data_IF_453740369901
#
_entry.id   IF_453740369901
#
_cell.length_a   1.000
_cell.length_b   1.000
_cell.length_c   1.000
_cell.angle_alpha   90.00
_cell.angle_beta   90.00
_cell.angle_gamma   90.00
#
_symmetry.space_group_name_H-M   'P 1'
#
loop_
_entity.id
_entity.type
_entity.pdbx_description
1 polymer ?
#
# COMPACT_ATOMS: atom_id res chain seq x y z
N UNK A 1 -9.01 -20.13 38.94
CA UNK A 1 -8.84 -20.47 38.18
C UNK A 1 -7.59 -18.87 37.40
N UNK A 2 -6.66 -19.21 36.91
CA UNK A 2 -5.89 -18.24 36.30
C UNK A 2 -6.59 -18.46 34.85
N UNK A 3 -6.44 -16.58 34.65
CA UNK A 3 -6.63 -16.39 33.02
C UNK A 3 -5.26 -16.60 32.36
N UNK A 4 -5.01 -17.01 31.51
CA UNK A 4 -3.87 -16.68 30.91
C UNK A 4 -4.24 -15.78 29.88
N UNK A 5 -4.00 -14.37 30.04
CA UNK A 5 -3.83 -13.36 28.65
C UNK A 5 -2.48 -13.40 27.66
N UNK A 6 -3.20 -14.44 26.79
CA UNK A 6 -1.99 -13.90 25.28
C UNK A 6 -1.90 -13.05 24.96
N UNK A 7 -1.36 -11.90 25.09
CA UNK A 7 -0.87 -10.71 24.46
C UNK A 7 -0.19 -11.54 23.29
N UNK A 8 -0.79 -10.99 22.65
CA UNK A 8 -0.22 -10.62 21.12
C UNK A 8 0.54 -9.34 20.58
N UNK A 9 2.28 -9.19 21.22
CA UNK A 9 2.88 -9.08 20.51
C UNK A 9 2.37 -8.49 18.83
N UNK A 10 2.02 -7.59 18.65
CA UNK A 10 1.77 -7.26 16.79
C UNK A 10 3.39 -6.63 16.60
N UNK A 11 3.96 -7.59 15.59
CA UNK A 11 5.14 -7.62 14.96
C UNK A 11 5.31 -6.12 14.72
N UNK A 12 5.82 -5.03 15.14
CA UNK A 12 5.73 -3.89 14.81
C UNK A 12 7.07 -3.28 14.15
N UNK A 13 8.11 -4.87 13.68
CA UNK A 13 9.58 -4.48 13.26
C UNK A 13 9.42 -3.80 11.67
N UNK A 14 9.80 -3.15 11.06
CA UNK A 14 10.02 -2.67 9.91
C UNK A 14 11.55 -3.40 9.25
N UNK A 15 12.08 -4.47 9.18
CA UNK A 15 13.47 -5.02 8.70
C UNK A 15 13.19 -5.19 7.27
N UNK A 16 12.87 -4.86 5.77
CA UNK A 16 12.37 -4.99 4.48
C UNK A 16 13.02 -4.04 3.58
N UNK A 17 12.28 -3.72 2.37
CA UNK A 17 12.56 -2.97 1.73
C UNK A 17 11.26 -3.17 0.87
N UNK A 18 11.11 -1.86 0.06
CA UNK A 18 10.04 -1.63 -1.20
C UNK A 18 10.92 -0.75 -2.31
N UNK A 19 10.35 -0.97 -3.53
CA UNK A 19 10.81 -0.44 -4.33
C UNK A 19 9.51 -0.25 -5.77
N UNK A 20 9.93 0.93 -6.36
CA UNK A 20 8.68 1.03 -7.68
C UNK A 20 9.26 1.63 -8.27
N UNK A 21 8.53 0.59 -10.08
CA UNK A 21 9.17 0.67 -10.99
C UNK A 21 8.03 0.85 -12.03
N UNK A 22 8.52 1.53 -13.18
CA UNK A 22 7.83 1.93 -14.38
C UNK A 22 7.69 0.62 -15.65
N UNK A 23 7.23 1.16 -16.25
CA UNK A 23 7.03 -0.33 -17.79
C UNK A 23 8.08 -0.47 -18.23
N UNK A 24 9.12 0.61 -18.38
CA UNK A 24 10.36 0.40 -18.75
C UNK A 24 11.75 -0.36 -18.09
N UNK A 25 11.14 -0.62 -16.87
CA UNK A 25 12.44 -1.14 -15.95
C UNK A 25 13.02 -0.25 -15.01
N UNK A 26 12.90 0.93 -15.20
CA UNK A 26 13.23 2.19 -14.95
C UNK A 26 12.78 2.58 -13.00
N UNK A 27 13.70 2.06 -12.23
CA UNK A 27 13.05 2.31 -10.91
C UNK A 27 12.75 4.01 -10.36
N UNK A 28 11.93 3.96 -9.62
CA UNK A 28 11.50 5.50 -9.51
C UNK A 28 11.44 5.28 -7.92
N UNK A 29 12.51 6.48 -7.64
CA UNK A 29 12.90 7.13 -6.39
C UNK A 29 11.98 7.32 -5.49
N UNK A 30 11.96 6.90 -3.90
CA UNK A 30 11.14 7.33 -3.36
C UNK A 30 11.15 9.11 -3.06
N UNK A 31 9.97 10.02 -3.16
CA UNK A 31 10.24 11.45 -3.26
C UNK A 31 10.83 12.21 -4.58
N UNK A 32 11.01 11.36 -5.65
CA UNK A 32 11.88 11.98 -6.87
C UNK A 32 10.35 12.26 -7.93
N UNK A 33 10.79 13.68 -8.35
CA UNK A 33 9.52 13.82 -8.95
C UNK A 33 9.74 12.87 -10.22
N UNK A 34 8.77 12.56 -10.98
CA UNK A 34 8.29 11.43 -11.46
C UNK A 34 7.39 12.29 -12.67
N UNK A 35 8.08 13.08 -13.54
CA UNK A 35 7.00 14.04 -14.61
C UNK A 35 6.34 13.38 -15.44
N UNK A 36 4.87 13.33 -15.14
CA UNK A 36 3.92 12.43 -15.97
C UNK A 36 3.55 13.38 -17.42
N UNK A 37 3.41 14.94 -17.38
CA UNK A 37 3.62 15.15 -18.19
C UNK A 37 4.22 15.81 -19.56
N UNK A 38 5.64 15.58 -19.39
CA UNK A 38 6.31 15.80 -20.56
C UNK A 38 7.32 14.80 -21.65
N UNK A 39 6.80 13.56 -20.32
CA UNK A 39 6.94 12.14 -20.57
C UNK A 39 6.43 11.44 -22.33
N UNK A 40 5.68 11.93 -22.96
CA UNK A 40 4.70 11.69 -23.84
C UNK A 40 4.20 9.76 -24.10
N UNK A 41 3.88 9.56 -22.95
CA UNK A 41 3.39 8.62 -22.22
C UNK A 41 2.38 8.84 -21.19
N UNK A 42 1.16 9.43 -21.88
CA UNK A 42 -0.32 9.75 -20.66
C UNK A 42 -0.23 8.73 -19.95
N UNK A 43 0.00 7.36 -20.15
CA UNK A 43 -0.46 6.20 -19.25
C UNK A 43 1.08 5.42 -19.43
N UNK A 44 1.71 4.91 -18.01
CA UNK A 44 2.47 3.69 -17.79
C UNK A 44 1.82 2.79 -16.46
N UNK A 45 2.39 1.73 -16.71
CA UNK A 45 2.59 0.99 -15.55
C UNK A 45 3.30 1.00 -14.67
N UNK A 46 2.94 1.02 -13.10
CA UNK A 46 3.90 0.99 -12.56
C UNK A 46 4.09 -0.71 -11.44
N UNK A 47 5.04 -1.15 -11.17
CA UNK A 47 5.12 -2.43 -10.44
C UNK A 47 5.69 -1.67 -9.23
N UNK A 48 5.15 -2.11 -7.71
CA UNK A 48 5.75 -1.44 -6.32
C UNK A 48 5.78 -2.97 -6.14
N UNK A 49 6.70 -3.28 -5.33
CA UNK A 49 7.58 -4.77 -4.81
C UNK A 49 7.88 -4.41 -3.38
N UNK A 50 7.84 -5.41 -2.59
CA UNK A 50 7.83 -5.34 -1.45
C UNK A 50 8.53 -6.95 -0.60
N UNK A 51 9.45 -6.66 0.15
CA UNK A 51 10.21 -7.36 0.97
C UNK A 51 10.21 -7.52 2.31
N UNK A 52 10.09 -8.09 3.25
CA UNK A 52 10.48 -8.65 4.77
C UNK A 52 11.59 -9.10 4.78
N UNK A 53 12.24 -8.75 5.63
CA UNK A 53 13.50 -9.46 5.93
C UNK A 53 13.50 -10.11 7.45
N UNK A 54 12.46 -9.80 8.20
CA UNK A 54 12.34 -11.01 9.52
C UNK A 54 11.78 -12.08 9.00
N UNK A 55 11.97 -13.24 9.83
CA UNK A 55 11.10 -14.27 9.43
C UNK A 55 10.44 -14.84 10.74
N UNK A 56 9.39 -15.18 10.69
CA UNK A 56 8.38 -15.92 11.89
C UNK A 56 7.43 -15.12 12.93
N UNK A 57 7.97 -13.60 11.95
CA UNK A 57 6.71 -12.51 12.53
C UNK A 57 5.49 -12.37 11.21
N UNK A 58 4.57 -13.47 11.24
CA UNK A 58 3.33 -13.28 10.02
C UNK A 58 2.57 -12.52 10.51
N UNK A 59 1.80 -11.87 9.82
CA UNK A 59 0.16 -11.30 9.81
C UNK A 59 -0.95 -12.55 9.74
N UNK A 60 -1.72 -11.79 10.78
CA UNK A 60 -2.89 -12.82 10.65
C UNK A 60 -4.03 -12.28 10.41
N UNK A 61 -4.88 -11.88 9.69
CA UNK A 61 -6.38 -11.07 9.45
C UNK A 61 -6.89 -11.59 10.90
N UNK A 62 -7.32 -10.62 11.07
CA UNK A 62 -8.58 -10.91 12.34
C UNK A 62 -9.63 -9.62 12.65
N UNK A 63 -10.54 -9.59 13.14
CA UNK A 63 -11.40 -9.50 13.35
C UNK A 63 -11.61 -8.53 14.69
N UNK A 64 -11.31 -6.79 15.24
CA UNK A 64 -11.14 -6.30 16.51
C UNK A 64 -13.26 -6.45 16.67
N UNK A 65 -13.61 -7.36 17.76
CA UNK A 65 -15.01 -7.56 18.06
C UNK A 65 -14.79 -6.09 19.09
N UNK A 66 -14.05 -5.32 19.66
CA UNK A 66 -14.39 -4.05 20.00
C UNK A 66 -14.83 -2.53 18.86
N UNK A 67 -14.38 -2.80 17.99
CA UNK A 67 -14.28 -1.42 17.16
C UNK A 67 -15.15 -2.38 15.70
N UNK A 68 -15.82 -3.90 15.76
CA UNK A 68 -15.91 -4.13 14.52
C UNK A 68 -15.20 -4.19 13.37
N UNK A 69 -14.06 -3.92 13.39
CA UNK A 69 -13.07 -4.04 12.03
C UNK A 69 -12.42 -5.19 11.18
N UNK A 70 -12.18 -5.19 10.52
CA UNK A 70 -11.54 -6.59 9.45
C UNK A 70 -10.08 -5.69 9.46
N UNK A 71 -9.17 -6.53 9.99
CA UNK A 71 -7.71 -6.38 10.14
C UNK A 71 -7.01 -6.80 8.90
N UNK A 72 -6.90 -6.01 7.92
CA UNK A 72 -6.42 -6.35 6.63
C UNK A 72 -4.93 -6.08 6.16
N UNK A 73 -4.40 -6.58 5.74
CA UNK A 73 -2.99 -5.68 4.71
C UNK A 73 -3.37 -5.53 3.61
N UNK A 74 -3.17 -3.79 3.68
CA UNK A 74 -3.45 -2.89 2.56
C UNK A 74 -2.36 -2.56 1.92
N UNK A 75 -2.59 -2.42 0.54
CA UNK A 75 -1.60 -1.81 -0.19
C UNK A 75 -2.65 -0.44 -0.39
N UNK A 76 -2.17 0.98 -0.31
CA UNK A 76 -2.84 1.95 -0.37
C UNK A 76 -2.43 3.20 -1.28
N UNK A 77 -3.20 3.88 -2.29
CA UNK A 77 -2.04 4.88 -3.21
C UNK A 77 -3.43 6.16 -2.89
N UNK A 78 -2.81 7.21 -2.37
CA UNK A 78 -3.25 8.27 -2.45
C UNK A 78 -3.16 9.55 -3.25
N UNK A 79 -3.97 10.25 -4.19
CA UNK A 79 -3.84 11.07 -5.11
C UNK A 79 -4.37 11.95 -4.64
N UNK A 80 -3.49 13.11 -4.48
CA UNK A 80 -3.62 14.75 -3.93
C UNK A 80 -3.29 15.44 -4.93
N UNK A 81 -3.19 17.10 -5.00
CA UNK A 81 -2.85 17.97 -5.18
C UNK A 81 -3.57 18.82 -6.29
N UNK A 82 -3.25 19.40 -7.83
CA UNK A 82 -4.06 19.48 -8.26
C UNK A 82 -4.48 18.70 -9.63
N UNK A 83 -5.40 18.82 -10.30
CA UNK A 83 -5.41 18.12 -11.40
C UNK A 83 -5.40 16.34 -10.51
N UNK A 84 -5.30 15.89 -9.83
CA UNK A 84 -5.54 14.57 -9.25
C UNK A 84 -6.67 14.26 -9.42
N UNK A 85 -7.55 14.92 -9.52
CA UNK A 85 -9.39 14.14 -10.37
C UNK A 85 -8.95 13.31 -11.31
N UNK A 86 -8.43 13.84 -12.04
CA UNK A 86 -8.46 13.82 -13.83
C UNK A 86 -7.12 12.34 -14.36
N UNK A 87 -6.36 11.97 -13.11
CA UNK A 87 -5.88 10.86 -13.20
C UNK A 87 -6.82 9.58 -12.57
N UNK A 88 -6.81 8.63 -13.42
CA UNK A 88 -7.28 7.81 -13.59
C UNK A 88 -6.46 6.35 -13.02
N UNK A 89 -6.46 5.73 -11.91
CA UNK A 89 -5.68 4.13 -11.56
C UNK A 89 -6.57 2.91 -12.06
N UNK A 90 -5.98 2.31 -12.26
CA UNK A 90 -6.53 0.61 -12.81
C UNK A 90 -5.50 -0.51 -12.08
N UNK A 91 -6.54 -1.66 -11.70
CA UNK A 91 -5.47 -2.82 -10.97
C UNK A 91 -6.67 -2.90 -9.61
N UNK A 92 -6.82 -1.72 -8.87
CA UNK A 92 -7.47 -1.74 -7.73
C UNK A 92 -8.15 -2.34 -7.31
N UNK A 93 -8.76 -2.64 -5.99
CA UNK A 93 -9.72 -3.88 -5.49
C UNK A 93 -11.06 -2.64 -5.41
N UNK A 94 -10.76 -0.99 -4.84
CA UNK A 94 -11.38 -0.14 -4.97
C UNK A 94 -10.76 1.16 -4.71
N UNK A 95 -11.69 2.08 -4.61
CA UNK A 95 -11.69 3.15 -4.59
C UNK A 95 -12.81 4.56 -3.97
N UNK A 96 -12.91 5.54 -3.36
CA UNK A 96 -13.29 6.80 -2.91
C UNK A 96 -12.80 7.94 -2.35
N UNK A 97 -13.18 8.83 -2.97
CA UNK A 97 -12.62 9.91 -2.54
C UNK A 97 -12.76 10.94 -0.97
N UNK A 98 -12.08 11.32 -0.15
CA UNK A 98 -12.13 12.35 0.80
C UNK A 98 -11.28 13.21 1.11
N UNK A 99 -12.46 14.46 1.72
CA UNK A 99 -11.22 15.44 1.58
C UNK A 99 -10.93 16.16 0.09
N UNK A 100 -9.79 16.33 -0.32
CA UNK A 100 -9.07 16.85 -1.03
C UNK A 100 -8.19 15.32 -1.57
N UNK A 101 -8.60 14.25 -1.75
CA UNK A 101 -7.40 12.90 -1.68
C UNK A 101 -7.97 12.15 -2.17
N UNK A 102 -7.91 11.21 -3.27
CA UNK A 102 -8.19 10.02 -4.10
C UNK A 102 -7.55 8.92 -3.21
N UNK A 103 -8.52 8.29 -2.59
CA UNK A 103 -7.59 6.93 -1.91
C UNK A 103 -8.26 5.72 -3.18
N UNK A 104 -7.20 5.05 -3.54
CA UNK A 104 -7.33 3.62 -4.29
C UNK A 104 -6.85 2.44 -3.17
N UNK A 105 -7.10 1.31 -3.37
CA UNK A 105 -6.60 0.34 -2.02
C UNK A 105 -7.06 -1.00 -2.42
N UNK A 106 -6.10 -1.55 -2.42
CA UNK A 106 -5.85 -3.37 -2.78
C UNK A 106 -5.38 -4.18 -1.29
N UNK A 107 -6.43 -5.11 -1.11
CA UNK A 107 -6.63 -5.99 0.23
C UNK A 107 -5.16 -6.90 -0.56
N UNK A 108 -4.73 -7.13 0.46
CA UNK A 108 -3.52 -8.44 0.43
C UNK A 108 -3.73 -9.59 1.11
N UNK A 109 -2.85 -10.82 0.62
CA UNK A 109 -3.15 -11.88 1.21
C UNK A 109 -1.83 -11.78 2.22
N UNK A 110 -2.44 -12.47 3.56
CA UNK A 110 -1.56 -12.86 4.48
C UNK A 110 0.04 -13.26 4.43
N UNK A 111 -0.14 -14.15 3.36
CA UNK A 111 0.77 -14.77 2.96
C UNK A 111 1.82 -14.33 2.20
N UNK A 112 1.55 -13.17 1.36
CA UNK A 112 2.03 -12.19 0.70
C UNK A 112 2.78 -11.06 1.13
N UNK A 113 3.06 -10.85 2.70
CA UNK A 113 3.59 -9.83 3.79
C UNK A 113 3.96 -10.72 4.70
N UNK A 114 3.65 -12.32 4.97
CA UNK A 114 4.51 -12.77 5.79
C UNK A 114 5.65 -13.73 5.29
N UNK A 115 7.08 -13.92 6.16
CA UNK A 115 8.07 -14.62 5.73
C UNK A 115 8.00 -15.51 6.65
N UNK A 116 8.07 -17.09 6.10
CA UNK A 116 7.68 -18.20 7.01
C UNK A 116 8.90 -19.53 6.06
N UNK A 117 9.69 -19.57 7.44
CA UNK A 117 10.56 -21.10 6.44
C UNK A 117 10.31 -22.27 7.43
N UNK A 118 10.35 -23.44 6.69
CA UNK A 118 10.23 -24.39 7.16
C UNK A 118 12.32 -25.16 7.26
N UNK A 119 12.29 -25.60 7.66
CA UNK A 119 14.01 -26.13 7.56
C UNK A 119 14.67 -24.85 6.94
N UNK A 120 14.66 -25.21 5.49
CA UNK A 120 15.48 -24.69 4.72
C UNK A 120 14.59 -24.09 3.61
N UNK A 121 14.02 -24.36 3.65
CA UNK A 121 13.16 -23.82 2.29
C UNK A 121 11.74 -22.76 2.86
N UNK A 122 11.79 -21.65 2.09
CA UNK A 122 10.45 -20.41 2.35
C UNK A 122 9.08 -21.44 2.07
N UNK A 123 8.29 -22.06 2.95
CA UNK A 123 6.69 -21.99 2.47
C UNK A 123 6.10 -20.33 2.05
N UNK A 124 6.46 -19.05 3.22
CA UNK A 124 5.91 -18.05 2.48
C UNK A 124 7.35 -17.21 2.41
N UNK A 125 7.50 -16.38 1.18
CA UNK A 125 8.83 -16.07 0.47
C UNK A 125 9.46 -14.64 1.44
N UNK A 126 7.94 -13.95 1.77
CA UNK A 126 8.12 -12.47 2.41
C UNK A 126 8.44 -11.38 1.38
N UNK A 127 7.78 -11.74 -0.16
CA UNK A 127 8.19 -10.98 -0.92
C UNK A 127 6.60 -10.72 -1.86
N UNK A 128 6.47 -9.47 -2.42
CA UNK A 128 5.28 -9.15 -3.14
C UNK A 128 5.09 -8.50 -3.88
N UNK A 129 4.64 -8.27 -5.10
CA UNK A 129 4.30 -6.67 -6.36
C UNK A 129 2.81 -6.74 -6.43
N UNK A 130 2.58 -5.45 -6.88
CA UNK A 130 1.56 -5.23 -7.15
C UNK A 130 1.78 -4.24 -8.25
N UNK A 131 1.26 -4.62 -9.40
CA UNK A 131 1.25 -3.69 -10.77
C UNK A 131 -0.09 -3.19 -11.07
N UNK A 132 0.23 -1.64 -11.46
CA UNK A 132 -1.37 -1.05 -11.36
C UNK A 132 -0.89 -0.05 -12.38
N UNK A 133 -2.06 -0.06 -13.60
CA UNK A 133 -2.27 1.03 -14.21
C UNK A 133 -2.36 2.89 -13.79
N UNK A 134 -1.33 4.11 -14.44
CA UNK A 134 -1.24 5.19 -13.98
C UNK A 134 -1.77 6.21 -15.46
N UNK A 135 -2.85 6.63 -15.81
CA UNK A 135 -3.27 6.95 -16.43
C UNK A 135 -3.25 8.74 -16.64
N UNK A 136 -2.54 9.83 -16.74
CA UNK A 136 -2.72 11.19 -16.68
C UNK A 136 -3.10 12.17 -17.90
N UNK A 137 -3.81 11.51 -18.84
CA UNK A 137 -4.02 11.83 -20.22
C UNK A 137 -5.17 13.09 -20.15
N UNK A 138 -5.69 13.55 -19.01
CA UNK A 138 -6.84 14.05 -18.26
C UNK A 138 -5.85 15.14 -17.80
N UNK A 139 -4.16 15.10 -17.73
CA UNK A 139 -4.07 16.69 -16.79
C UNK A 139 -3.69 17.89 -17.72
N UNK A 140 -3.18 19.17 -16.80
CA UNK A 140 -3.14 19.88 -17.98
C UNK A 140 -1.42 20.39 -17.20
N UNK A 141 -0.75 20.83 -18.27
CA UNK A 141 1.15 21.29 -17.82
C UNK A 141 1.20 21.69 -16.76
N UNK A 142 0.00 22.24 -16.04
CA UNK A 142 0.47 23.48 -14.15
C UNK A 142 -0.11 22.45 -13.48
N UNK A 143 -0.75 21.32 -13.80
CA UNK A 143 -1.09 20.47 -12.57
C UNK A 143 0.14 19.82 -11.89
N UNK A 144 0.04 19.55 -10.51
CA UNK A 144 0.83 19.29 -9.92
C UNK A 144 0.24 17.87 -8.52
N UNK A 145 0.72 17.16 -9.28
CA UNK A 145 0.20 15.44 -8.62
C UNK A 145 1.11 15.05 -7.57
N UNK A 146 0.13 14.46 -6.34
CA UNK A 146 1.27 13.86 -5.38
C UNK A 146 0.58 12.71 -5.17
N UNK A 147 1.46 11.73 -5.38
CA UNK A 147 0.87 10.16 -5.25
C UNK A 147 1.74 10.00 -4.23
N UNK A 148 0.67 8.97 -3.30
CA UNK A 148 1.42 8.22 -1.73
C UNK A 148 1.32 6.70 -1.81
N UNK A 149 2.12 5.79 -1.96
CA UNK A 149 1.75 4.83 -1.69
C UNK A 149 2.03 4.39 -0.32
N UNK A 150 0.89 3.50 0.71
CA UNK A 150 1.33 2.86 1.48
C UNK A 150 1.13 1.43 2.03
N UNK A 151 1.91 0.72 2.22
CA UNK A 151 1.74 -0.78 2.51
C UNK A 151 1.36 -0.86 3.82
N UNK A 152 -0.12 -0.88 4.77
CA UNK A 152 -0.21 -0.77 5.89
C UNK A 152 -0.87 -2.16 6.34
N UNK A 153 -0.53 -2.49 7.50
CA UNK A 153 -1.11 -3.79 7.99
C UNK A 153 -2.10 -3.08 9.51
N UNK A 154 -2.92 -4.32 9.67
CA UNK A 154 -4.50 -3.85 10.81
C UNK A 154 -5.36 -2.54 10.40
N UNK A 155 -5.02 -2.30 8.89
CA UNK A 155 -5.98 -1.73 8.01
C UNK A 155 -7.30 -2.07 7.21
N UNK A 156 -8.53 -1.17 7.32
CA UNK A 156 -9.13 -1.36 6.90
C UNK A 156 -10.17 -0.56 6.31
N UNK A 157 -10.08 -1.07 4.86
CA UNK A 157 -10.66 0.21 3.29
C UNK A 157 -11.97 0.74 3.70
N UNK A 158 -12.99 -0.08 4.52
CA UNK A 158 -14.23 0.33 4.86
C UNK A 158 -14.11 1.31 6.00
N UNK A 159 -13.37 0.98 7.05
CA UNK A 159 -13.69 1.50 8.14
C UNK A 159 -12.62 3.07 8.50
N UNK A 160 -11.66 3.37 7.06
CA UNK A 160 -11.03 4.30 6.56
C UNK A 160 -12.74 5.10 5.83
N UNK A 161 -13.20 4.73 4.58
CA UNK A 161 -14.11 5.30 4.17
C UNK A 161 -14.79 5.74 5.03
N UNK A 162 -15.17 5.18 6.31
CA UNK A 162 -16.30 5.64 7.13
C UNK A 162 -15.86 6.87 8.06
N UNK A 163 -15.10 6.94 8.78
CA UNK A 163 -14.18 7.36 9.79
C UNK A 163 -13.03 8.31 9.67
N UNK A 164 -12.20 7.76 8.38
CA UNK A 164 -10.81 8.81 7.88
C UNK A 164 -9.84 8.13 8.78
N UNK A 165 -9.81 6.88 9.51
CA UNK A 165 -8.76 6.44 10.59
C UNK A 165 -8.64 5.09 9.52
N UNK A 166 -7.33 4.61 9.69
CA UNK A 166 -7.05 3.37 9.09
C UNK A 166 -7.02 2.11 10.00
N UNK A 167 -7.48 2.14 11.00
CA UNK A 167 -7.94 1.56 12.26
C UNK A 167 -7.12 2.38 13.49
N UNK A 168 -6.98 1.60 14.92
CA UNK A 168 -6.39 1.53 15.88
C UNK A 168 -5.02 1.29 16.01
N UNK A 169 -5.31 0.42 15.06
CA UNK A 169 -3.87 -0.53 15.42
C UNK A 169 -2.98 -0.46 14.14
N UNK A 170 -3.77 0.16 13.08
CA UNK A 170 -2.72 0.32 11.70
C UNK A 170 -1.15 0.82 11.80
N UNK A 171 -0.62 0.10 10.95
CA UNK A 171 0.91 0.11 11.17
C UNK A 171 1.13 0.25 9.80
N UNK A 172 2.33 1.16 9.28
CA UNK A 172 2.70 1.42 7.74
C UNK A 172 4.13 -0.06 7.89
N UNK A 173 3.86 -0.43 7.05
CA UNK A 173 5.32 -1.24 6.41
C UNK A 173 6.14 -0.88 5.84
N UNK A 174 5.43 0.33 4.84
CA UNK A 174 6.71 0.78 3.92
C UNK A 174 5.53 1.94 3.15
N UNK A 175 6.40 3.09 2.74
CA UNK A 175 5.60 4.16 2.44
C UNK A 175 6.89 4.26 0.99
N UNK A 176 6.10 4.95 -0.23
CA UNK A 176 6.54 5.47 -1.36
C UNK A 176 5.99 6.42 -1.69
N UNK A 177 6.76 7.76 -2.11
CA UNK A 177 6.24 9.09 -2.68
C UNK A 177 6.62 8.85 -4.23
N UNK A 178 5.42 9.79 -4.66
CA UNK A 178 5.79 9.73 -6.16
C UNK A 178 5.13 11.36 -6.61
N UNK A 179 6.00 12.56 -6.82
CA UNK A 179 5.87 13.81 -6.96
C UNK A 179 5.87 13.92 -8.50
N UNK A 180 4.70 15.17 -8.80
CA UNK A 180 4.86 15.57 -10.72
C UNK A 180 4.61 16.85 -10.41
#
# INVERSE_FOLDING_TARGET
>A
NTVTIYTFDCAQSTSGSDSLYDTAGNSVSDAADYNFTTGNNDTTTFTYSWYMANDGEGYLTSQDPIYEIELYPVLWMELSGTGYESITLSGWDGKYERGSTMYHYKILGETEITRYKVGQDYVYPGAGSFSFSFDASGTSDNDEVLGQIYLKIYSDPQYHKDYGSYGPYAFTLFEHTVDD
#
